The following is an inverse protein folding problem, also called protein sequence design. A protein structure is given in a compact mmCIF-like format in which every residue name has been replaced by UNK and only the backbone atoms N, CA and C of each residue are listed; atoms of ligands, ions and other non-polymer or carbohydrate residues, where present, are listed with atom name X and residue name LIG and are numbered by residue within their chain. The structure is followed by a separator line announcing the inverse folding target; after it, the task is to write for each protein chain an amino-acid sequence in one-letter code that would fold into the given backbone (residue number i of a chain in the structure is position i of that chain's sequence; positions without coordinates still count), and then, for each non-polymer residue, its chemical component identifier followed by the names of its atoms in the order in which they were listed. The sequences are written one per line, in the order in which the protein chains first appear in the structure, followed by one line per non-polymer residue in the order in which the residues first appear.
data_IF_165024956928
#
_entry.id   IF_165024956928
#
_cell.length_a   1.000
_cell.length_b   1.000
_cell.length_c   1.000
_cell.angle_alpha   90.00
_cell.angle_beta   90.00
_cell.angle_gamma   90.00
#
_symmetry.space_group_name_H-M   'P 1'
#
loop_
_entity.id
_entity.type
_entity.pdbx_description
1 polymer ?
#
# COMPACT_ATOMS: atom_id res chain seq x y z
N UNK A 1 -2.88 0.45 10.74
CA UNK A 1 -4.53 -0.17 9.71
C UNK A 1 -3.38 -1.52 9.17
N UNK A 2 -4.35 -2.37 9.12
CA UNK A 2 -4.49 -3.41 8.99
C UNK A 2 -4.86 -4.15 7.38
N UNK A 3 -4.21 -5.04 6.86
CA UNK A 3 -4.26 -5.50 5.25
C UNK A 3 -5.46 -5.92 5.06
N UNK A 4 -6.59 -5.49 4.19
CA UNK A 4 -7.83 -6.09 4.38
C UNK A 4 -8.60 -6.40 2.74
N UNK A 5 -7.96 -5.79 1.87
CA UNK A 5 -8.24 -6.13 0.09
C UNK A 5 -7.27 -6.02 -0.24
N UNK A 6 -7.41 -6.79 -1.74
CA UNK A 6 -6.90 -5.89 -3.14
C UNK A 6 -7.77 -6.31 -3.75
N UNK A 7 -7.14 -5.48 -5.34
CA UNK A 7 -8.50 -5.20 -6.19
C UNK A 7 -8.80 -6.66 -6.88
N UNK A 8 -8.02 -7.11 -6.80
CA UNK A 8 -8.65 -9.07 -7.32
C UNK A 8 -9.37 -9.63 -6.39
N UNK A 9 -9.99 -8.76 -5.80
CA UNK A 9 -10.87 -9.31 -4.56
C UNK A 9 -11.88 -8.23 -3.69
N UNK A 10 -12.14 -6.91 -4.44
CA UNK A 10 -12.87 -6.14 -4.16
C UNK A 10 -14.03 -6.00 -5.27
N UNK A 11 -15.19 -5.30 -4.80
CA UNK A 11 -16.28 -4.62 -5.59
C UNK A 11 -15.61 -3.58 -6.46
N UNK A 12 -15.79 -3.83 -7.63
CA UNK A 12 -15.26 -2.64 -8.56
C UNK A 12 -15.80 -1.33 -8.49
N UNK A 13 -16.82 -0.76 -8.28
CA UNK A 13 -17.78 0.64 -7.76
C UNK A 13 -16.58 1.02 -6.83
N UNK A 14 -16.29 0.19 -5.05
CA UNK A 14 -15.42 0.75 -4.07
C UNK A 14 -14.30 0.90 -4.60
N UNK A 15 -13.33 0.29 -5.29
CA UNK A 15 -12.02 0.67 -5.45
C UNK A 15 -12.17 1.91 -6.74
N UNK A 16 -12.90 1.96 -7.05
CA UNK A 16 -12.65 3.12 -8.41
C UNK A 16 -13.20 4.62 -7.67
N UNK A 17 -13.72 4.85 -6.54
CA UNK A 17 -14.48 5.77 -5.84
C UNK A 17 -13.26 5.94 -4.86
N UNK A 18 -12.40 5.12 -4.29
CA UNK A 18 -11.33 5.15 -3.41
C UNK A 18 -10.21 5.69 -4.41
N UNK A 19 -9.88 5.39 -5.64
CA UNK A 19 -9.00 5.83 -6.41
C UNK A 19 -9.12 7.08 -6.25
N UNK A 20 -9.92 7.61 -7.13
CA UNK A 20 -10.59 8.84 -7.80
C UNK A 20 -10.46 10.24 -6.80
N UNK A 21 -10.66 9.66 -5.29
CA UNK A 21 -10.88 10.46 -4.34
C UNK A 21 -8.87 10.22 -3.50
N UNK A 22 -7.89 9.67 -3.89
CA UNK A 22 -6.81 9.37 -3.13
C UNK A 22 -6.18 10.71 -2.93
N UNK A 23 -5.00 10.65 -1.96
CA UNK A 23 -4.13 11.79 -1.75
C UNK A 23 -2.81 10.96 -1.83
N UNK A 24 -1.98 11.05 -2.75
CA UNK A 24 -0.74 10.22 -2.66
C UNK A 24 0.23 10.93 -1.63
N UNK A 25 1.10 9.98 -0.50
CA UNK A 25 1.55 10.35 0.65
C UNK A 25 2.92 9.28 0.58
N UNK A 26 4.24 9.76 1.24
CA UNK A 26 5.03 9.42 0.99
C UNK A 26 5.43 7.84 1.81
N UNK A 27 6.32 7.03 1.67
CA UNK A 27 6.95 5.86 2.39
C UNK A 27 6.66 5.77 3.36
N UNK A 28 7.34 7.37 4.13
CA UNK A 28 7.39 7.20 5.71
C UNK A 28 5.97 7.89 6.29
N UNK A 29 5.52 8.42 5.75
CA UNK A 29 3.69 8.87 6.57
C UNK A 29 3.43 7.13 6.05
N UNK A 30 3.64 6.51 5.33
CA UNK A 30 2.52 4.87 5.17
C UNK A 30 3.20 3.53 5.71
N UNK A 31 4.69 3.86 6.40
CA UNK A 31 4.94 3.07 6.84
C UNK A 31 4.42 3.35 8.94
N UNK A 32 4.64 4.09 8.65
CA UNK A 32 4.34 4.84 10.38
C UNK A 32 2.40 4.24 10.79
N UNK A 33 2.10 4.16 9.72
CA UNK A 33 -0.08 4.11 10.02
C UNK A 33 -0.19 2.75 9.46
N UNK A 34 0.74 2.13 8.86
CA UNK A 34 0.34 0.21 8.60
C UNK A 34 0.99 -0.55 9.32
N UNK A 35 0.23 -2.03 9.39
CA UNK A 35 0.79 -3.11 10.30
C UNK A 35 2.17 -3.39 8.73
N UNK A 36 3.47 -3.05 9.52
CA UNK A 36 4.74 -3.53 9.02
C UNK A 36 5.17 -5.28 8.36
N UNK A 37 4.49 -6.14 9.17
CA UNK A 37 4.89 -7.58 9.37
C UNK A 37 4.05 -7.70 8.38
N UNK A 38 2.65 -7.46 8.25
CA UNK A 38 1.75 -7.57 7.11
C UNK A 38 2.38 -7.24 5.24
N UNK A 39 2.78 -5.38 5.95
CA UNK A 39 3.14 -5.59 4.30
C UNK A 39 4.08 -6.46 4.00
N UNK A 40 5.05 -6.51 4.99
CA UNK A 40 6.48 -7.29 4.37
C UNK A 40 6.14 -8.65 3.88
N UNK A 41 4.57 -9.46 4.20
CA UNK A 41 3.88 -10.29 4.06
C UNK A 41 3.58 -10.83 2.68
N UNK A 42 2.91 -9.22 2.31
CA UNK A 42 2.67 -9.16 0.96
C UNK A 42 3.07 -9.44 0.16
N UNK A 43 4.78 -8.42 0.37
CA UNK A 43 5.96 -8.04 -0.50
C UNK A 43 7.37 -8.28 0.01
N UNK A 44 7.19 -10.09 0.10
CA UNK A 44 8.42 -11.02 0.21
C UNK A 44 9.47 -10.80 -0.52
N UNK A 45 9.34 -10.41 -1.72
CA UNK A 45 10.74 -10.10 -2.21
C UNK A 45 11.61 -8.61 -2.22
N UNK A 46 11.15 -7.54 -1.58
CA UNK A 46 11.62 -6.78 -1.26
C UNK A 46 12.76 -6.71 -0.33
N UNK A 47 13.40 -5.79 -0.06
CA UNK A 47 14.39 -5.64 0.86
C UNK A 47 13.96 -5.07 2.26
N UNK A 48 14.07 -5.22 2.91
CA UNK A 48 13.75 -4.84 4.28
C UNK A 48 14.67 -4.86 5.34
N UNK A 49 15.57 -4.76 5.61
CA UNK A 49 16.53 -4.78 5.99
C UNK A 49 16.95 -2.85 6.56
N UNK A 50 17.33 -3.01 7.63
CA UNK A 50 17.06 -1.63 8.62
C UNK A 50 18.44 -0.98 7.73
N UNK A 51 19.31 -1.62 7.30
CA UNK A 51 20.86 -0.86 6.51
C UNK A 51 20.90 -0.25 5.48
N UNK A 52 22.02 -0.57 4.82
CA UNK A 52 22.22 -0.18 3.39
C UNK A 52 22.11 -1.72 2.66
N UNK A 53 20.60 -1.27 2.16
CA UNK A 53 19.87 -2.41 1.50
C UNK A 53 20.95 -2.67 0.40
N UNK A 54 21.30 -4.07 -0.16
CA UNK A 54 22.22 -4.47 -0.96
C UNK A 54 20.87 -4.45 -1.94
N UNK A 55 19.69 -4.91 -2.33
CA UNK A 55 18.52 -5.35 -3.00
C UNK A 55 17.55 -4.22 -3.15
N UNK A 56 16.43 -4.16 -4.27
CA UNK A 56 15.61 -2.92 -4.39
C UNK A 56 14.65 -3.09 -2.72
N UNK A 57 14.22 -1.72 -2.06
CA UNK A 57 13.96 -1.70 -1.20
C UNK A 57 12.46 -1.18 -2.20
N UNK A 58 11.19 -1.47 -0.97
CA UNK A 58 9.86 -0.90 -1.27
C UNK A 58 9.57 0.39 -1.53
N UNK A 59 10.42 1.23 -0.72
CA UNK A 59 10.79 2.82 -0.74
C UNK A 59 11.29 3.05 -2.28
N UNK A 60 12.27 2.63 -3.04
CA UNK A 60 13.13 2.88 -3.51
C UNK A 60 12.22 2.19 -5.19
N UNK A 61 11.91 1.60 -5.22
CA UNK A 61 10.63 1.15 -6.14
C UNK A 61 9.90 2.26 -6.98
N UNK A 62 10.56 2.41 -8.49
CA UNK A 62 9.67 3.09 -9.16
C UNK A 62 8.17 2.84 -9.45
N UNK A 63 8.29 1.73 -9.70
CA UNK A 63 6.68 0.62 -9.77
C UNK A 63 5.87 1.07 -8.78
N UNK A 64 6.18 1.63 -7.29
CA UNK A 64 5.35 1.55 -6.52
C UNK A 64 5.08 3.38 -6.17
N UNK A 65 3.45 2.74 -5.21
CA UNK A 65 3.32 4.38 -4.90
C UNK A 65 2.27 4.19 -3.78
N UNK A 66 2.56 5.05 -2.96
CA UNK A 66 1.34 4.65 -1.51
C UNK A 66 0.68 6.02 -1.52
N UNK A 67 -0.62 5.85 -0.77
CA UNK A 67 -1.96 6.75 -0.96
C UNK A 67 -2.50 6.48 0.31
N UNK A 68 -3.71 7.42 0.39
CA UNK A 68 -4.51 7.46 1.21
C UNK A 68 -5.60 7.74 1.04
N UNK A 69 -6.48 7.32 1.01
CA UNK A 69 -8.22 7.67 1.03
C UNK A 69 -9.34 7.37 1.74
N UNK A 70 -10.55 7.10 0.85
CA UNK A 70 -11.53 6.21 2.08
C UNK A 70 -12.39 4.36 1.20
N UNK A 71 -12.01 3.84 1.76
CA UNK A 71 -12.34 2.77 1.39
C UNK A 71 -13.65 2.21 2.15
N UNK A 72 -15.06 1.95 1.32
CA UNK A 72 -15.92 1.68 1.97
C UNK A 72 -16.64 3.01 3.00
N UNK A 73 -16.29 3.81 2.86
CA UNK A 73 -16.67 4.97 4.06
C UNK A 73 -15.41 4.66 5.16
N UNK A 74 -14.34 4.15 5.15
CA UNK A 74 -13.26 3.78 6.17
C UNK A 74 -12.18 4.38 5.88
N UNK A 75 -11.40 5.36 6.48
CA UNK A 75 -9.87 6.02 6.17
C UNK A 75 -9.13 4.78 6.01
N UNK A 76 -8.57 4.36 4.66
CA UNK A 76 -7.61 3.49 4.03
C UNK A 76 -6.25 4.10 3.75
N UNK A 77 -5.35 3.22 3.96
CA UNK A 77 -4.19 3.51 3.19
C UNK A 77 -3.96 2.58 2.01
N UNK A 78 -3.33 2.87 0.73
CA UNK A 78 -2.95 1.12 0.22
C UNK A 78 -1.60 1.68 -0.69
N UNK A 79 -1.08 0.76 -0.71
CA UNK A 79 0.15 0.71 -1.86
C UNK A 79 -0.44 0.06 -3.17
N UNK A 80 -0.35 1.51 -4.14
CA UNK A 80 -0.43 0.62 -5.98
C UNK A 80 0.65 0.29 -5.89
N UNK A 81 0.93 -1.04 -7.03
CA UNK A 81 2.41 -2.19 -7.39
C UNK A 81 2.07 -2.61 -7.90
N UNK A 82 2.64 -2.54 -9.91
CA UNK A 82 1.54 -2.73 -10.91
C UNK A 82 0.63 -3.07 -11.17
N UNK A 83 -0.72 -1.71 -10.86
CA UNK A 83 -1.55 -1.49 -10.98
C UNK A 83 -2.33 -2.25 -9.92
N UNK A 84 -2.49 -2.75 -9.04
CA UNK A 84 -2.93 -3.52 -7.86
C UNK A 84 -2.43 -2.87 -6.42
N UNK A 85 -3.88 -2.45 -6.25
CA UNK A 85 -3.91 -1.60 -5.04
C UNK A 85 -4.04 -2.83 -3.74
N UNK A 86 -3.21 -2.28 -3.08
CA UNK A 86 -3.11 -3.47 -1.28
C UNK A 86 -3.68 -2.88 -0.32
N UNK A 87 -5.22 -2.98 -0.09
CA UNK A 87 -5.77 -1.77 0.74
C UNK A 87 -5.64 -2.16 2.61
N UNK A 88 -5.09 -1.15 2.99
CA UNK A 88 -5.28 -1.33 4.88
C UNK A 88 -6.28 -0.53 5.20
N UNK A 89 -7.06 -1.05 6.06
CA UNK A 89 -8.04 -0.20 7.08
C UNK A 89 -7.80 -0.47 8.76
#
# INVERSE_FOLDING_TARGET
MRYTANCVHSTEDSIHDMCDNATEIDYTEFIEQVDVEQLKALFPGYDWSDGKAEDLTLKDDWAVSFWQSEFMGNPCLYVEHSRIEYIFC
#
